data_IF_157157503450
#
_entry.id   IF_157157503450
#
_cell.length_a   1.000
_cell.length_b   1.000
_cell.length_c   1.000
_cell.angle_alpha   90.00
_cell.angle_beta   90.00
_cell.angle_gamma   90.00
#
_symmetry.space_group_name_H-M   'P 1'
#
loop_
_entity.id
_entity.type
_entity.pdbx_description
1 polymer ?
#
# COMPACT_ATOMS: atom_id res chain seq x y z
N UNK A 1 14.46 -5.73 27.94
CA UNK A 1 12.62 -4.90 27.58
C UNK A 1 12.29 -5.82 26.55
N UNK A 2 11.28 -7.00 26.43
CA UNK A 2 10.78 -7.23 24.94
C UNK A 2 9.79 -5.92 24.99
N UNK A 3 10.00 -4.67 24.08
CA UNK A 3 8.38 -3.98 24.02
C UNK A 3 7.65 -4.77 22.85
N UNK A 4 6.35 -4.96 23.19
CA UNK A 4 5.32 -5.94 22.27
C UNK A 4 4.76 -4.67 22.11
N UNK A 5 5.10 -4.13 20.75
CA UNK A 5 4.76 -3.47 19.73
C UNK A 5 3.38 -3.75 19.12
N UNK A 6 2.26 -3.48 19.46
CA UNK A 6 0.72 -3.76 19.05
C UNK A 6 0.75 -3.05 18.30
N UNK A 7 1.22 -2.00 17.56
CA UNK A 7 0.77 -0.96 16.19
C UNK A 7 1.33 -1.84 15.02
N UNK A 8 2.07 -3.06 15.01
CA UNK A 8 1.95 -3.72 14.12
C UNK A 8 1.47 -4.78 13.86
N UNK A 9 1.17 -5.37 14.99
CA UNK A 9 0.07 -6.60 15.21
C UNK A 9 -0.98 -6.60 13.79
N UNK A 10 -1.90 -5.48 13.46
CA UNK A 10 -2.55 -5.68 12.03
C UNK A 10 -1.57 -5.97 10.91
N UNK A 11 -0.39 -5.88 10.67
CA UNK A 11 0.87 -6.27 9.77
C UNK A 11 1.55 -7.86 9.62
N UNK A 12 1.41 -7.92 11.39
CA UNK A 12 1.87 -9.15 11.77
C UNK A 12 1.00 -10.47 11.97
N UNK A 13 -0.34 -10.08 11.87
CA UNK A 13 -1.21 -11.45 12.95
C UNK A 13 -2.79 -11.68 11.57
N UNK A 14 -2.12 -10.38 10.68
CA UNK A 14 -3.33 -10.71 9.66
C UNK A 14 -4.81 -10.28 10.31
N UNK A 15 -4.92 -8.93 10.53
CA UNK A 15 -6.49 -9.12 10.31
C UNK A 15 -7.29 -9.80 9.70
N UNK A 16 -9.04 -10.17 9.98
CA UNK A 16 -9.46 -10.92 8.62
C UNK A 16 -9.94 -9.92 7.54
N UNK A 17 -8.89 -10.48 6.99
CA UNK A 17 -9.02 -9.68 5.38
C UNK A 17 -9.92 -10.37 4.67
N UNK A 18 -11.25 -9.36 4.60
CA UNK A 18 -12.62 -9.51 3.62
C UNK A 18 -12.04 -9.41 2.37
N UNK A 19 -12.52 -10.67 1.31
CA UNK A 19 -12.09 -10.90 0.20
C UNK A 19 -10.81 -11.16 -0.46
N UNK A 20 -10.09 -11.86 0.74
CA UNK A 20 -8.32 -11.87 0.69
C UNK A 20 -7.93 -12.37 -0.77
N UNK A 21 -8.33 -13.37 -1.37
CA UNK A 21 -8.14 -13.85 -2.51
C UNK A 21 -8.24 -12.90 -3.73
N UNK A 22 -9.13 -12.66 -3.59
CA UNK A 22 -9.37 -11.25 -4.64
C UNK A 22 -8.41 -9.98 -4.81
N UNK A 23 -8.42 -9.54 -3.43
CA UNK A 23 -7.38 -8.40 -3.44
C UNK A 23 -5.97 -8.92 -3.44
N UNK A 24 -5.79 -10.41 -3.00
CA UNK A 24 -3.97 -11.08 -3.44
C UNK A 24 -3.86 -10.44 -5.20
N UNK A 25 -4.78 -11.41 -6.04
CA UNK A 25 -4.88 -10.95 -7.19
C UNK A 25 -4.86 -9.62 -7.84
N UNK A 26 -5.43 -8.58 -7.06
CA UNK A 26 -5.25 -7.25 -7.75
C UNK A 26 -3.81 -6.96 -7.08
N UNK A 27 -3.40 -7.23 -5.69
CA UNK A 27 -2.15 -6.65 -5.58
C UNK A 27 -0.61 -7.42 -6.13
N UNK A 28 -0.88 -8.35 -6.50
CA UNK A 28 -0.19 -9.27 -7.45
C UNK A 28 0.26 -8.33 -8.52
N UNK A 29 -0.74 -8.03 -9.28
CA UNK A 29 -1.10 -7.44 -10.87
C UNK A 29 -0.78 -5.86 -10.70
N UNK A 30 -1.14 -4.99 -9.48
CA UNK A 30 0.03 -4.23 -9.23
C UNK A 30 1.30 -4.32 -8.78
N UNK A 31 1.99 -5.42 -8.68
CA UNK A 31 3.13 -5.51 -8.27
C UNK A 31 4.07 -5.87 -9.56
N UNK A 32 2.94 -6.39 -10.38
CA UNK A 32 3.70 -6.52 -11.96
C UNK A 32 3.98 -5.24 -12.65
N UNK A 33 3.05 -4.50 -12.28
CA UNK A 33 3.20 -3.01 -12.45
C UNK A 33 4.72 -2.44 -12.09
N UNK A 34 5.26 -2.22 -11.31
CA UNK A 34 6.40 -1.75 -11.08
C UNK A 34 7.21 -1.82 -11.77
N UNK A 35 8.43 -0.53 -11.97
CA UNK A 35 9.38 -0.60 -12.64
C UNK A 35 10.54 0.01 -11.34
N UNK A 36 11.94 -0.26 -11.52
CA UNK A 36 12.92 0.18 -10.89
C UNK A 36 13.23 1.93 -11.23
N UNK A 37 12.93 2.54 -10.40
CA UNK A 37 13.33 4.44 -10.82
C UNK A 37 11.65 4.74 -10.39
N UNK A 38 10.38 4.03 -10.83
CA UNK A 38 9.30 4.46 -9.76
C UNK A 38 9.21 5.10 -8.84
N UNK A 39 8.18 6.24 -8.87
CA UNK A 39 7.94 7.35 -7.51
C UNK A 39 6.58 6.41 -7.85
N UNK A 40 5.85 6.03 -6.78
CA UNK A 40 4.54 5.45 -6.45
C UNK A 40 3.47 5.94 -5.53
N UNK A 41 2.04 6.62 -5.52
CA UNK A 41 1.22 6.97 -4.91
C UNK A 41 0.79 5.47 -4.23
N UNK A 42 0.78 5.25 -2.92
CA UNK A 42 0.08 4.28 -1.87
C UNK A 42 -1.23 4.98 -1.24
N UNK A 43 -1.74 4.01 -1.51
CA UNK A 43 -3.35 4.44 -1.18
C UNK A 43 -3.39 3.47 0.10
N UNK A 44 -4.61 3.67 1.03
CA UNK A 44 -4.97 3.28 2.27
C UNK A 44 -5.42 2.29 2.68
N UNK A 45 -5.85 1.52 3.49
CA UNK A 45 -6.64 -0.31 3.69
C UNK A 45 -6.30 -1.31 3.17
N UNK A 46 -6.89 -2.42 3.37
CA UNK A 46 -6.56 -3.65 3.33
C UNK A 46 -5.94 -4.47 1.81
N UNK A 47 -6.42 -3.09 0.75
CA UNK A 47 -6.30 -3.98 -0.54
C UNK A 47 -4.53 -3.60 -0.60
N UNK A 48 -4.33 -1.94 -0.61
CA UNK A 48 -3.38 -1.59 -0.65
C UNK A 48 -2.14 -1.78 0.47
N UNK A 49 -2.65 -2.40 1.40
CA UNK A 49 -1.62 -2.96 2.31
C UNK A 49 -1.01 -4.25 1.26
N UNK A 50 -1.87 -4.93 1.22
CA UNK A 50 -1.58 -6.44 0.28
C UNK A 50 -0.68 -6.15 -1.00
N UNK A 51 -1.24 -5.31 -1.61
CA UNK A 51 -0.32 -4.36 -2.75
C UNK A 51 1.16 -4.49 -2.54
N UNK A 52 1.71 -3.59 -1.21
CA UNK A 52 2.29 -3.03 -0.77
C UNK A 52 3.29 -4.33 -0.28
N UNK A 53 3.29 -5.23 0.45
CA UNK A 53 3.40 -6.82 0.43
C UNK A 53 4.58 -7.34 -0.40
N UNK A 54 3.12 -7.31 -1.58
CA UNK A 54 3.60 -8.41 -2.62
C UNK A 54 4.48 -7.31 -3.47
N UNK A 55 4.56 -6.05 -4.10
CA UNK A 55 5.69 -5.17 -3.93
C UNK A 55 7.45 -4.73 -3.63
N UNK A 56 6.90 -5.23 -2.48
CA UNK A 56 8.16 -5.85 -1.43
C UNK A 56 8.98 -6.93 -1.79
N UNK A 57 8.05 -8.08 -1.53
CA UNK A 57 8.52 -9.09 -2.12
C UNK A 57 9.20 -9.05 -3.60
N UNK A 58 8.55 -8.73 -4.36
CA UNK A 58 8.87 -8.44 -5.88
C UNK A 58 10.74 -7.51 -5.54
N UNK A 59 10.52 -6.22 -5.33
CA UNK A 59 11.39 -5.90 -5.44
C UNK A 59 12.73 -5.87 -4.86
N UNK A 60 12.72 -6.77 -3.60
CA UNK A 60 13.90 -8.15 -3.19
C UNK A 60 14.18 -9.29 -4.42
N UNK A 61 13.17 -9.92 -4.74
CA UNK A 61 13.64 -10.82 -5.50
C UNK A 61 14.36 -10.11 -6.77
N UNK A 62 14.05 -9.14 -7.44
CA UNK A 62 14.04 -8.56 -8.78
C UNK A 62 14.88 -7.93 -8.60
N UNK A 63 15.68 -6.86 -7.49
CA UNK A 63 17.03 -6.54 -6.58
C UNK A 63 16.43 -4.98 -7.87
N UNK A 64 15.01 -4.47 -7.92
CA UNK A 64 14.38 -3.29 -8.04
C UNK A 64 14.75 -2.32 -6.48
N UNK A 65 14.46 -0.82 -7.32
CA UNK A 65 14.49 0.44 -6.22
C UNK A 65 13.34 1.03 -6.86
N UNK A 66 12.30 1.58 -6.04
CA UNK A 66 11.58 2.68 -5.91
C UNK A 66 11.18 3.49 -4.94
N UNK A 67 10.66 4.78 -5.12
CA UNK A 67 10.18 5.51 -3.62
C UNK A 67 8.53 5.70 -3.74
N UNK A 68 8.14 5.46 -2.05
CA UNK A 68 6.55 5.18 -2.47
C UNK A 68 6.32 6.50 -1.62
N UNK A 69 4.85 7.21 -1.94
CA UNK A 69 4.64 8.16 -0.72
C UNK A 69 3.27 7.77 -0.34
N UNK A 70 2.87 7.68 0.37
CA UNK A 70 1.88 6.94 1.41
C UNK A 70 0.63 8.12 1.70
N UNK A 71 -0.31 7.64 1.74
CA UNK A 71 -1.92 8.59 1.82
C UNK A 71 -1.99 8.25 3.31
N UNK A 72 -1.68 7.64 4.15
CA UNK A 72 -1.84 7.37 5.68
C UNK A 72 -0.53 7.23 6.46
N UNK A 73 -0.65 7.55 7.96
CA UNK A 73 0.13 6.98 8.74
C UNK A 73 0.69 5.51 8.65
N UNK A 74 -0.81 4.87 8.84
CA UNK A 74 -1.11 3.89 8.95
C UNK A 74 -0.08 3.43 7.52
N UNK A 75 -0.59 3.40 6.47
CA UNK A 75 0.49 3.12 5.59
C UNK A 75 1.64 3.82 5.20
N UNK A 76 2.25 4.69 6.03
CA UNK A 76 3.57 4.75 6.25
C UNK A 76 4.39 3.81 7.40
N UNK A 77 3.76 3.41 8.30
CA UNK A 77 4.14 2.75 9.04
C UNK A 77 4.33 1.38 8.19
N UNK A 78 3.68 0.99 7.39
CA UNK A 78 3.19 -0.43 6.47
C UNK A 78 4.45 -0.53 6.00
N UNK A 79 4.83 0.89 4.61
CA UNK A 79 6.12 0.59 4.14
C UNK A 79 7.15 0.52 5.14
N UNK A 80 6.87 1.14 5.83
CA UNK A 80 8.34 1.00 6.50
C UNK A 80 8.59 -0.33 7.12
N UNK A 81 7.73 -1.33 7.68
CA UNK A 81 7.61 -2.22 8.12
C UNK A 81 8.29 -3.54 7.00
N UNK A 82 7.60 -2.68 5.94
CA UNK A 82 8.08 -3.64 4.86
C UNK A 82 9.61 -3.17 4.03
N UNK A 83 10.24 -2.52 4.63
CA UNK A 83 11.32 -1.82 4.03
C UNK A 83 11.38 -0.87 2.87
N UNK A 84 10.59 -0.28 2.54
CA UNK A 84 10.22 0.11 1.17
C UNK A 84 10.74 1.61 1.42
N UNK A 85 10.99 2.54 0.71
CA UNK A 85 11.86 3.98 0.58
C UNK A 85 10.99 4.93 0.62
N UNK A 86 10.24 5.61 1.33
CA UNK A 86 9.29 6.32 1.75
C UNK A 86 10.10 7.71 1.34
N UNK A 87 9.29 8.76 0.42
CA UNK A 87 9.39 10.16 0.08
C UNK A 87 7.85 10.52 0.69
N UNK A 88 7.44 11.98 0.14
CA UNK A 88 6.74 12.99 0.43
C UNK A 88 6.30 13.60 -0.68
N UNK A 89 4.67 13.73 -1.02
CA UNK A 89 4.92 14.50 -2.75
C UNK A 89 5.03 15.84 -2.45
N UNK A 90 5.65 16.70 -1.38
CA UNK A 90 6.22 18.01 -1.31
C UNK A 90 7.82 17.68 -2.42
N UNK A 91 8.53 16.68 -1.93
CA UNK A 91 9.64 16.53 -2.56
C UNK A 91 9.55 15.58 -4.17
N UNK A 92 8.74 14.80 -4.04
CA UNK A 92 8.44 13.87 -5.27
C UNK A 92 7.34 13.82 -5.73
N UNK A 93 7.40 13.69 -7.19
CA UNK A 93 5.91 13.58 -8.04
C UNK A 93 5.72 12.06 -8.13
N UNK A 94 4.54 11.55 -7.96
CA UNK A 94 4.22 10.22 -8.74
C UNK A 94 4.14 9.89 -9.75
N UNK A 95 4.80 8.82 -10.14
CA UNK A 95 4.44 8.43 -11.89
C UNK A 95 3.52 7.96 -12.03
N UNK A 96 2.92 7.09 -11.11
CA UNK A 96 1.43 6.80 -10.72
C UNK A 96 1.20 6.27 -9.46
N UNK A 97 -0.39 6.07 -9.13
CA UNK A 97 -0.72 6.04 -8.07
C UNK A 97 -1.74 4.69 -7.56
N UNK A 98 -1.98 4.21 -7.15
CA UNK A 98 -3.05 3.05 -6.60
C UNK A 98 -3.55 3.11 -5.23
N UNK A 99 -4.75 2.81 -5.18
CA UNK A 99 -5.57 2.84 -4.15
C UNK A 99 -6.64 1.95 -4.26
N UNK A 100 -7.40 1.14 -2.87
CA UNK A 100 -8.88 0.64 -3.08
C UNK A 100 -10.24 1.89 -2.94
N UNK A 101 -11.03 1.36 -3.35
CA UNK A 101 -11.88 1.92 -2.91
C UNK A 101 -13.35 1.33 -1.87
N UNK A 102 -13.98 1.97 -1.08
CA UNK A 102 -15.11 1.71 -0.64
C UNK A 102 -16.59 0.97 -1.11
N UNK A 103 -16.79 1.81 -2.10
CA UNK A 103 -18.08 1.29 -3.58
C UNK A 103 -17.49 1.87 -4.69
N UNK A 104 -17.42 1.28 -6.10
CA UNK A 104 -17.88 1.72 -7.02
C UNK A 104 -19.02 1.48 -7.32
N UNK A 105 -19.48 2.71 -8.51
CA UNK A 105 -20.60 2.55 -9.34
C UNK A 105 -20.24 2.22 -10.61
N UNK A 106 -21.82 2.27 -11.30
CA UNK A 106 -21.33 1.91 -12.62
C UNK A 106 -20.58 3.10 -14.15
N UNK A 107 -20.34 3.94 -13.33
CA UNK A 107 -19.77 5.09 -13.99
C UNK A 107 -18.69 5.20 -13.79
N UNK A 108 -18.03 4.32 -12.70
CA UNK A 108 -16.43 4.34 -12.07
C UNK A 108 -16.57 5.36 -10.99
N UNK A 109 -17.06 6.05 -10.46
CA UNK A 109 -17.12 7.21 -9.54
C UNK A 109 -16.90 5.96 -8.02
N UNK A 110 -16.36 6.83 -7.50
CA UNK A 110 -15.53 5.87 -6.22
C UNK A 110 -15.82 6.91 -4.65
N UNK A 111 -16.70 6.04 -3.89
CA UNK A 111 -16.56 6.06 -2.50
C UNK A 111 -15.20 6.03 -1.99
N UNK A 112 -14.90 6.89 -1.03
CA UNK A 112 -13.62 6.41 -0.45
C UNK A 112 -13.51 7.30 1.28
N UNK A 113 -12.69 6.68 2.15
CA UNK A 113 -12.40 7.40 3.20
C UNK A 113 -12.91 6.42 4.29
N UNK A 114 -14.04 5.49 4.40
CA UNK A 114 -14.27 4.94 5.71
C UNK A 114 -13.34 4.50 6.61
N UNK A 115 -12.06 4.43 6.17
CA UNK A 115 -10.94 3.98 6.80
C UNK A 115 -10.05 5.12 7.45
N UNK A 116 -11.13 6.67 7.13
CA UNK A 116 -10.49 7.51 7.40
C UNK A 116 -8.88 8.63 7.35
N UNK A 117 -8.82 7.97 5.66
CA UNK A 117 -7.84 8.90 4.90
C UNK A 117 -8.47 9.30 3.87
N UNK A 118 -8.78 10.30 3.79
CA UNK A 118 -9.68 10.64 2.49
C UNK A 118 -8.43 11.93 1.94
N UNK A 119 -8.37 12.47 2.68
CA UNK A 119 -7.96 14.01 2.52
C UNK A 119 -6.44 14.32 2.07
N UNK A 120 -5.27 13.01 2.26
CA UNK A 120 -3.85 13.38 2.32
C UNK A 120 -3.05 13.11 0.85
#
# INVERSE_FOLDING_TARGET
>A
MKWKNHLLDPFANGSQIKNMAEKQIVADKIADRVKSGDVIGVGSGSTSLMAIQSISRRLKNERLDILVIPTSTEMNFACQHFRLSVTDIVVDKPIWCFDGADEVDENTNLNKGRGGALYK
#
